data_IF_229031909172
#
_entry.id   IF_229031909172
#
_cell.length_a   1.000
_cell.length_b   1.000
_cell.length_c   1.000
_cell.angle_alpha   90.00
_cell.angle_beta   90.00
_cell.angle_gamma   90.00
#
_symmetry.space_group_name_H-M   'P 1'
#
loop_
_entity.id
_entity.type
_entity.pdbx_description
1 polymer ?
#
# COMPACT_ATOMS: atom_id res chain seq x y z
N UNK A 1 -8.85 -25.66 5.79
CA UNK A 1 -9.85 -25.10 5.18
C UNK A 1 -10.36 -23.62 5.72
N UNK A 2 -10.71 -22.60 4.47
CA UNK A 2 -11.29 -21.67 5.67
C UNK A 2 -12.63 -22.03 4.96
N UNK A 3 -13.50 -21.40 5.95
CA UNK A 3 -14.99 -22.17 5.86
C UNK A 3 -15.62 -21.19 4.72
N UNK A 4 -16.85 -21.23 4.07
CA UNK A 4 -17.14 -20.35 3.12
C UNK A 4 -18.30 -19.77 3.88
N UNK A 5 -17.92 -18.12 3.18
CA UNK A 5 -19.12 -17.45 4.73
C UNK A 5 -20.21 -17.75 4.09
N UNK A 6 -21.36 -18.05 5.20
CA UNK A 6 -22.55 -18.72 4.87
C UNK A 6 -23.53 -17.11 4.67
N UNK A 7 -23.04 -16.03 5.22
CA UNK A 7 -24.17 -14.69 4.69
C UNK A 7 -23.20 -13.76 4.46
N UNK A 8 -23.82 -12.82 3.17
CA UNK A 8 -23.51 -11.33 3.03
C UNK A 8 -23.04 -10.64 3.90
N UNK A 9 -22.04 -10.19 3.58
CA UNK A 9 -21.28 -8.69 4.23
C UNK A 9 -22.13 -7.87 5.28
N UNK A 10 -22.60 -7.72 5.82
CA UNK A 10 -23.44 -6.98 6.82
C UNK A 10 -22.37 -5.60 6.77
N UNK A 11 -22.78 -4.46 5.97
CA UNK A 11 -22.43 -3.30 6.60
C UNK A 11 -23.25 -3.04 8.11
N UNK A 12 -21.90 -2.77 9.02
CA UNK A 12 -22.92 -2.02 10.18
C UNK A 12 -22.52 -0.62 9.58
N UNK A 13 -24.10 -0.44 8.90
CA UNK A 13 -24.47 0.93 9.49
C UNK A 13 -24.41 1.53 10.88
N UNK A 14 -23.44 2.74 11.04
CA UNK A 14 -23.25 2.41 12.75
C UNK A 14 -24.31 2.60 13.53
N UNK A 15 -24.42 2.02 14.52
CA UNK A 15 -25.28 1.55 15.48
C UNK A 15 -25.54 3.44 15.48
N UNK A 16 -27.25 3.53 15.66
CA UNK A 16 -27.71 5.09 16.30
C UNK A 16 -26.75 6.08 17.12
N UNK A 17 -25.53 5.89 17.47
CA UNK A 17 -24.90 6.50 18.22
C UNK A 17 -23.52 6.53 17.24
N UNK A 18 -23.05 6.06 16.37
CA UNK A 18 -21.83 6.57 15.81
C UNK A 18 -20.66 5.53 16.17
N UNK A 19 -20.49 4.92 16.97
CA UNK A 19 -19.43 4.13 18.11
C UNK A 19 -18.67 3.58 16.82
N UNK A 20 -19.03 2.72 16.33
CA UNK A 20 -18.05 2.52 15.07
C UNK A 20 -17.53 2.85 13.40
N UNK A 21 -16.28 2.82 13.15
CA UNK A 21 -15.80 3.62 11.83
C UNK A 21 -17.18 2.78 10.53
N UNK A 22 -17.28 4.43 9.84
CA UNK A 22 -17.73 3.84 8.80
C UNK A 22 -17.47 2.89 7.80
N UNK A 23 -17.90 2.29 7.13
CA UNK A 23 -17.37 0.97 6.34
C UNK A 23 -16.44 1.44 4.84
N UNK A 24 -15.61 0.88 4.54
CA UNK A 24 -14.71 1.44 3.98
C UNK A 24 -14.20 0.38 2.91
N UNK A 25 -14.77 0.33 1.75
CA UNK A 25 -14.63 -0.80 0.73
C UNK A 25 -12.96 -0.88 0.27
N UNK A 26 -12.36 0.36 0.41
CA UNK A 26 -10.67 0.21 0.44
C UNK A 26 -10.19 -0.38 1.24
N UNK A 27 -10.34 0.15 2.78
CA UNK A 27 -10.11 -0.81 4.26
C UNK A 27 -10.18 -1.99 4.49
N UNK A 28 -11.33 -2.41 3.78
CA UNK A 28 -11.72 -3.87 3.67
C UNK A 28 -11.08 -5.05 2.71
N UNK A 29 -10.81 -4.30 1.42
CA UNK A 29 -9.72 -4.70 0.66
C UNK A 29 -8.10 -4.90 1.24
N UNK A 30 -7.97 -3.70 1.46
CA UNK A 30 -6.53 -3.88 2.59
C UNK A 30 -6.12 -4.32 3.79
N UNK A 31 -7.44 -4.92 4.55
CA UNK A 31 -7.68 -5.91 5.26
C UNK A 31 -7.78 -7.24 4.54
N UNK A 32 -7.86 -7.81 3.55
CA UNK A 32 -8.10 -8.68 2.82
C UNK A 32 -6.62 -9.24 2.17
N UNK A 33 -5.73 -8.02 1.70
CA UNK A 33 -4.54 -8.51 1.46
C UNK A 33 -3.26 -8.42 2.77
N UNK A 34 -3.70 -7.83 3.93
CA UNK A 34 -3.23 -8.25 5.29
C UNK A 34 -2.65 -9.51 5.25
N UNK A 35 -4.39 -10.05 5.79
CA UNK A 35 -4.84 -11.52 6.04
C UNK A 35 -3.61 -12.48 4.52
N UNK A 36 -3.89 -12.50 3.52
CA UNK A 36 -2.84 -12.85 2.79
C UNK A 36 -1.53 -12.65 3.21
N UNK A 37 -1.26 -11.94 3.11
CA UNK A 37 0.24 -10.95 3.61
C UNK A 37 1.03 -12.00 4.61
N UNK A 38 0.25 -11.41 5.29
CA UNK A 38 0.95 -11.81 6.96
C UNK A 38 0.12 -13.58 7.55
N UNK A 39 -0.11 -14.19 6.23
CA UNK A 39 0.04 -16.19 6.41
C UNK A 39 -1.07 -15.87 7.98
N UNK A 40 -2.47 -15.38 7.60
CA UNK A 40 -3.78 -14.87 8.34
C UNK A 40 -3.30 -15.01 9.92
N UNK A 41 -2.13 -14.18 10.24
CA UNK A 41 -2.16 -13.75 11.45
C UNK A 41 -3.14 -12.46 11.86
N UNK A 42 -3.98 -12.60 12.51
CA UNK A 42 -4.83 -11.59 12.95
C UNK A 42 -4.12 -10.55 14.24
N UNK A 43 -2.88 -11.00 14.87
CA UNK A 43 -2.52 -10.08 16.21
C UNK A 43 -2.37 -8.35 15.29
N UNK A 44 -1.59 -8.57 13.56
CA UNK A 44 -1.38 -7.72 13.17
C UNK A 44 -2.55 -6.81 12.29
N UNK A 45 -2.78 -5.81 12.72
CA UNK A 45 -4.48 -4.35 12.26
C UNK A 45 -3.84 -3.57 11.50
N UNK A 46 -4.77 -3.69 10.33
CA UNK A 46 -4.41 -2.73 9.41
C UNK A 46 -4.36 -1.27 9.94
N UNK A 47 -3.90 -0.29 9.39
CA UNK A 47 -3.88 0.86 9.60
C UNK A 47 -4.25 1.73 8.44
N UNK A 48 -3.84 1.46 7.58
CA UNK A 48 -3.64 2.16 6.22
C UNK A 48 -3.44 1.51 4.67
N UNK A 49 -4.52 1.70 3.97
CA UNK A 49 -4.33 0.90 2.54
C UNK A 49 -4.37 1.93 1.33
N UNK A 50 -2.90 2.23 0.33
CA UNK A 50 -3.36 2.85 -0.57
C UNK A 50 -3.58 1.79 -1.89
N UNK A 51 -4.77 1.82 -2.94
CA UNK A 51 -4.73 0.94 -4.14
C UNK A 51 -3.62 1.51 -5.22
N UNK A 52 -3.39 2.70 -4.91
CA UNK A 52 -2.92 3.65 -6.33
C UNK A 52 -1.52 3.99 -6.24
N UNK A 53 -0.35 3.70 -5.38
CA UNK A 53 0.94 4.02 -4.82
C UNK A 53 1.79 4.56 -6.09
N UNK A 54 1.51 3.27 -7.16
CA UNK A 54 2.28 3.50 -8.20
C UNK A 54 0.92 2.89 -9.62
N UNK A 55 0.93 3.64 -10.04
CA UNK A 55 -0.41 2.68 -11.33
C UNK A 55 0.54 3.14 -12.85
N UNK A 56 1.94 3.04 -13.28
CA UNK A 56 2.08 2.52 -14.64
C UNK A 56 2.14 1.35 -15.45
N UNK A 57 1.93 1.93 -16.86
CA UNK A 57 1.82 0.68 -17.39
C UNK A 57 2.73 -0.65 -17.56
N UNK A 58 3.97 -0.42 -16.54
CA UNK A 58 4.79 -1.34 -16.30
C UNK A 58 5.03 -1.62 -14.53
N UNK A 59 4.10 -1.22 -13.84
CA UNK A 59 4.13 -1.43 -12.19
C UNK A 59 2.54 -0.94 -11.81
N UNK A 60 1.98 -1.67 -11.12
CA UNK A 60 1.11 -1.53 -10.15
C UNK A 60 1.30 -1.92 -8.86
N UNK A 61 1.64 -1.04 -7.96
CA UNK A 61 1.92 -0.86 -7.38
C UNK A 61 1.12 -0.45 -6.25
N UNK A 62 1.09 -1.47 -4.28
CA UNK A 62 0.15 -0.55 -3.28
C UNK A 62 0.68 -0.71 -2.42
N UNK A 63 -0.32 0.34 -1.12
CA UNK A 63 0.97 0.65 0.06
C UNK A 63 -0.06 -0.02 0.72
N UNK A 64 0.34 -0.68 2.08
CA UNK A 64 -0.13 -1.48 3.28
C UNK A 64 0.66 -1.18 4.32
N UNK A 65 -0.20 0.17 5.40
CA UNK A 65 0.55 0.17 6.48
C UNK A 65 -0.30 0.05 7.72
N UNK A 66 0.50 -0.95 8.55
CA UNK A 66 -0.28 -1.80 9.99
C UNK A 66 0.21 -1.47 10.87
N UNK A 67 -0.25 -1.59 11.78
CA UNK A 67 0.28 -2.13 13.58
C UNK A 67 2.31 -2.66 13.19
N UNK A 68 2.45 -3.14 12.60
CA UNK A 68 4.01 -3.42 13.25
C UNK A 68 4.74 -3.09 11.38
N UNK A 69 4.10 -3.31 10.11
CA UNK A 69 5.01 -3.01 9.03
C UNK A 69 4.69 -2.35 8.05
N UNK A 70 5.08 -1.25 7.20
CA UNK A 70 4.93 -0.42 5.92
C UNK A 70 5.52 -1.96 4.64
N UNK A 71 4.87 -1.92 4.07
CA UNK A 71 4.39 -3.11 2.99
C UNK A 71 4.38 -2.32 1.34
N UNK A 72 5.25 -2.40 0.11
CA UNK A 72 4.52 -1.93 -1.02
C UNK A 72 4.62 -3.53 -1.83
N UNK A 73 3.74 -3.51 -2.37
CA UNK A 73 3.06 -4.61 -2.91
C UNK A 73 2.48 -4.89 -4.56
N UNK A 74 2.93 -5.92 -5.41
CA UNK A 74 2.33 -5.85 -6.74
C UNK A 74 0.50 -6.12 -6.36
N UNK A 75 0.26 -5.89 -7.43
CA UNK A 75 -1.30 -5.89 -7.31
C UNK A 75 -1.82 -7.30 -8.20
N UNK A 76 -1.88 -8.26 -7.18
CA UNK A 76 -2.11 -8.97 -7.09
C UNK A 76 -3.20 -9.61 -6.57
N UNK A 77 -4.40 -10.45 -6.40
CA UNK A 77 -5.20 -10.42 -5.88
C UNK A 77 -4.92 -12.18 -4.96
N UNK A 78 -4.34 -12.94 -5.43
CA UNK A 78 -4.11 -14.37 -4.32
C UNK A 78 -2.60 -14.56 -4.12
N UNK A 79 -1.86 -13.67 -4.49
CA UNK A 79 -0.44 -13.66 -4.21
C UNK A 79 0.26 -12.74 -4.56
N UNK A 80 -0.23 -11.59 -3.86
CA UNK A 80 0.77 -10.54 -3.74
C UNK A 80 2.88 -10.67 -3.56
N UNK A 81 3.21 -10.36 -4.60
CA UNK A 81 4.80 -10.24 -4.50
C UNK A 81 4.91 -8.92 -3.75
N UNK A 82 5.79 -8.84 -2.71
CA UNK A 82 6.46 -7.58 -1.79
C UNK A 82 7.79 -7.51 -2.33
N UNK A 83 7.64 -6.27 -2.77
CA UNK A 83 8.39 -5.47 -3.45
C UNK A 83 9.41 -4.80 -2.25
N UNK A 84 8.84 -3.97 -1.03
CA UNK A 84 9.16 -3.59 -0.38
C UNK A 84 8.60 -3.93 1.14
N UNK A 85 9.35 -4.42 2.33
CA UNK A 85 8.99 -4.29 3.32
C UNK A 85 9.56 -4.19 4.75
N UNK A 86 9.50 -3.19 6.02
CA UNK A 86 10.37 -2.88 6.74
C UNK A 86 9.08 -2.81 8.01
N UNK A 87 9.72 -2.86 9.59
CA UNK A 87 9.19 -2.81 10.36
C UNK A 87 9.13 -1.54 11.07
N UNK A 88 8.54 -1.00 11.44
CA UNK A 88 7.81 0.42 11.83
C UNK A 88 9.22 0.77 12.85
N UNK A 89 9.15 0.49 13.48
CA UNK A 89 11.04 0.37 14.26
C UNK A 89 11.63 0.78 13.46
N UNK A 90 12.37 0.38 11.98
CA UNK A 90 13.22 0.28 11.38
C UNK A 90 12.66 2.15 10.89
N UNK A 91 11.15 2.64 10.76
CA UNK A 91 11.13 4.10 9.85
C UNK A 91 12.07 5.22 10.61
N UNK A 92 12.74 5.71 10.24
CA UNK A 92 13.47 6.65 10.85
C UNK A 92 12.69 8.49 10.46
N UNK A 93 12.18 8.50 9.30
CA UNK A 93 11.35 9.36 9.15
C UNK A 93 10.88 9.25 7.89
N UNK A 94 9.61 10.05 7.42
CA UNK A 94 8.81 9.87 6.52
C UNK A 94 8.10 11.19 6.14
N UNK A 95 7.84 11.81 5.10
CA UNK A 95 7.42 12.97 4.35
C UNK A 95 7.31 13.06 3.55
N UNK A 96 5.96 13.92 2.55
CA UNK A 96 6.06 14.11 1.41
C UNK A 96 6.83 15.15 0.67
N UNK A 97 6.89 14.86 -0.40
CA UNK A 97 7.66 15.20 -1.28
C UNK A 97 6.76 15.75 -3.05
N UNK A 98 7.55 17.47 -3.28
CA UNK A 98 6.49 17.16 -4.52
C UNK A 98 8.02 17.69 -5.26
N UNK A 99 7.87 16.96 -6.60
CA UNK A 99 9.05 17.03 -7.42
C UNK A 99 8.61 17.78 -8.94
N UNK A 100 8.78 18.96 -9.30
CA UNK A 100 8.33 19.71 -10.43
C UNK A 100 9.44 18.31 -11.57
N UNK A 101 8.89 17.77 -11.96
CA UNK A 101 9.77 16.61 -13.19
C UNK A 101 9.82 17.74 -14.01
N UNK A 102 10.86 18.38 -14.74
CA UNK A 102 10.85 18.42 -16.33
C UNK A 102 10.79 17.53 -17.37
N UNK A 103 9.81 16.99 -17.78
CA UNK A 103 9.51 16.37 -18.78
C UNK A 103 10.27 17.17 -19.95
N UNK A 104 12.15 16.64 -20.47
CA UNK A 104 12.25 16.59 -21.66
C UNK A 104 11.74 16.43 -22.97
N UNK A 105 10.57 17.17 -22.80
CA UNK A 105 9.91 17.16 -24.65
C UNK A 105 10.42 17.76 -25.31
N UNK A 106 10.19 17.70 -26.72
CA UNK A 106 10.51 18.73 -27.74
C UNK A 106 10.85 20.37 -27.58
N UNK A 107 11.18 21.15 -28.42
CA UNK A 107 11.03 22.43 -27.85
C UNK A 107 9.27 22.83 -28.81
N UNK A 108 8.75 22.79 -27.36
CA UNK A 108 6.93 23.17 -27.45
C UNK A 108 5.81 23.02 -26.71
N UNK A 109 5.97 23.57 -25.51
CA UNK A 109 5.03 23.33 -24.42
C UNK A 109 4.70 22.17 -23.63
N UNK A 110 5.61 22.69 -22.15
CA UNK A 110 5.93 21.69 -21.47
C UNK A 110 4.90 22.16 -20.41
N UNK A 111 4.06 21.19 -20.52
CA UNK A 111 3.11 21.36 -19.15
C UNK A 111 3.85 20.85 -18.05
N UNK A 112 4.04 21.18 -17.26
CA UNK A 112 4.97 21.35 -16.03
C UNK A 112 3.54 20.66 -14.56
N UNK A 113 3.63 19.48 -14.93
CA UNK A 113 2.49 18.52 -13.83
C UNK A 113 3.45 18.04 -12.49
N UNK A 114 2.95 18.41 -11.17
CA UNK A 114 3.68 18.10 -9.98
C UNK A 114 3.47 17.00 -9.85
N UNK A 115 4.53 16.20 -9.57
CA UNK A 115 5.11 14.45 -9.48
C UNK A 115 4.65 14.44 -7.97
N UNK A 116 4.19 13.41 -7.46
CA UNK A 116 3.98 13.66 -5.72
C UNK A 116 4.20 12.07 -5.14
N UNK A 117 5.70 12.18 -4.28
CA UNK A 117 6.03 10.80 -3.64
C UNK A 117 6.47 10.97 -1.86
N UNK A 118 6.19 9.85 -1.37
CA UNK A 118 6.30 9.52 -0.21
C UNK A 118 7.93 9.32 0.02
N UNK A 119 8.77 9.83 0.55
CA UNK A 119 10.38 9.56 1.28
C UNK A 119 9.97 9.29 2.57
N UNK A 120 10.53 7.93 2.30
CA UNK A 120 10.62 6.88 3.83
C UNK A 120 12.06 6.96 3.63
N UNK A 121 12.62 7.17 4.99
CA UNK A 121 13.91 7.09 5.77
C UNK A 121 13.87 5.48 6.56
N UNK A 122 14.90 4.68 6.26
CA UNK A 122 15.04 3.23 7.27
C UNK A 122 16.26 3.35 8.08
N UNK A 123 16.36 2.63 8.84
CA UNK A 123 17.82 2.08 9.48
C UNK A 123 18.46 0.58 8.71
N UNK A 124 17.21 0.32 7.66
CA UNK A 124 17.47 -0.80 7.19
C UNK A 124 19.00 -0.80 6.25
N UNK A 125 19.89 -1.71 5.52
CA UNK A 125 21.24 -1.92 4.85
C UNK A 125 20.08 -1.09 3.50
N UNK A 126 21.01 -0.59 2.54
CA UNK A 126 20.59 -0.40 1.40
C UNK A 126 19.98 -1.58 0.33
N UNK A 127 18.89 -1.60 0.00
CA UNK A 127 17.69 -3.12 -0.52
C UNK A 127 18.71 -3.02 -1.83
N UNK A 128 20.30 -3.78 -1.71
CA UNK A 128 20.67 -4.19 -3.19
C UNK A 128 19.70 -5.15 -3.90
N UNK A 129 18.37 -5.20 -4.39
CA UNK A 129 17.90 -5.92 -5.43
C UNK A 129 19.05 -6.31 -6.44
N UNK A 130 19.36 -8.21 -6.42
CA UNK A 130 20.17 -8.67 -7.20
C UNK A 130 19.43 -8.73 -8.89
N UNK A 131 20.32 -7.52 -9.92
CA UNK A 131 19.90 -7.37 -11.59
C UNK A 131 19.91 -9.23 -11.84
N UNK A 132 18.47 -9.22 -11.99
CA UNK A 132 18.14 -10.61 -12.75
C UNK A 132 18.20 -10.09 -13.99
N UNK A 133 19.02 -10.42 -15.14
CA UNK A 133 18.96 -10.74 -16.91
C UNK A 133 18.22 -11.17 -17.17
N UNK A 134 17.12 -11.09 -17.72
CA UNK A 134 17.16 -11.72 -18.99
C UNK A 134 17.46 -12.11 -20.03
#
# INVERSE_FOLDING_TARGET
MLPDRKRLPRCVTGAPGGLLPAYSYRQAKGQQYLYIINRRNFAEKLMSYEPNLCNDKDAKLRLLVTTEFIRIFSRCDEDPTIMFECHLSEVLSCHPLTTNVVNAGPPGGSKHAPSFYIEISTNLPKITRPRVKC
#
